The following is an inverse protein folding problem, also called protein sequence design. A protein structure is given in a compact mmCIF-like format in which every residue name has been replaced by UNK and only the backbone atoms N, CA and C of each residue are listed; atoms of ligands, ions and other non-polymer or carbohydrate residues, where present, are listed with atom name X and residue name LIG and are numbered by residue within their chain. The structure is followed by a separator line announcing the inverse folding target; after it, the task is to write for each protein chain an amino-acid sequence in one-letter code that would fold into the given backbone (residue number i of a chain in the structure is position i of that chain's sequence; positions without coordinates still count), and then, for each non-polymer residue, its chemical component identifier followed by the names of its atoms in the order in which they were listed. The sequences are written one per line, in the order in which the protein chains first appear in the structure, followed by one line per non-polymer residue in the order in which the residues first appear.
data_IF_809211848015
#
_entry.id   IF_809211848015
#
_cell.length_a   1.000
_cell.length_b   1.000
_cell.length_c   1.000
_cell.angle_alpha   90.00
_cell.angle_beta   90.00
_cell.angle_gamma   90.00
#
_symmetry.space_group_name_H-M   'P 1'
#
loop_
_entity.id
_entity.type
_entity.pdbx_description
1 polymer ?
#
# COMPACT_ATOMS: atom_id res chain seq x y z
N UNK A 1 -10.74 -7.79 -39.68
CA UNK A 1 -11.34 -7.54 -37.94
C UNK A 1 -11.54 -8.53 -37.18
N UNK A 2 -10.83 -8.43 -36.47
CA UNK A 2 -11.02 -9.04 -35.12
C UNK A 2 -11.37 -8.18 -33.67
N UNK A 3 -12.08 -8.51 -33.24
CA UNK A 3 -12.69 -7.61 -31.95
C UNK A 3 -11.59 -7.71 -30.89
N UNK A 4 -11.52 -6.93 -30.16
CA UNK A 4 -10.87 -6.89 -28.56
C UNK A 4 -11.69 -7.08 -27.84
N UNK A 5 -11.60 -8.20 -27.20
CA UNK A 5 -12.41 -8.19 -25.89
C UNK A 5 -11.39 -7.28 -24.80
N UNK A 6 -12.62 -6.29 -24.62
CA UNK A 6 -12.54 -5.73 -23.08
C UNK A 6 -12.64 -6.57 -22.15
N UNK A 7 -11.85 -6.95 -21.49
CA UNK A 7 -12.46 -7.53 -19.97
C UNK A 7 -12.31 -6.25 -18.97
N UNK A 8 -12.99 -5.91 -19.10
CA UNK A 8 -13.59 -5.71 -17.84
C UNK A 8 -13.40 -6.15 -16.76
N UNK A 9 -12.37 -6.63 -16.12
CA UNK A 9 -12.36 -6.72 -14.81
C UNK A 9 -13.32 -6.41 -13.54
N UNK A 10 -14.49 -6.87 -13.18
CA UNK A 10 -15.25 -6.28 -12.23
C UNK A 10 -14.56 -6.42 -11.01
N UNK A 11 -14.12 -5.40 -10.59
CA UNK A 11 -14.36 -5.09 -8.79
C UNK A 11 -14.78 -5.90 -8.05
N UNK A 12 -14.64 -6.71 -7.03
CA UNK A 12 -15.78 -7.72 -6.73
C UNK A 12 -16.56 -6.33 -5.67
N UNK A 13 -18.09 -5.88 -5.80
CA UNK A 13 -18.66 -5.34 -4.79
C UNK A 13 -18.56 -5.22 -3.60
N UNK A 14 -18.11 -4.04 -2.80
CA UNK A 14 -18.06 -4.67 -0.91
C UNK A 14 -18.71 -4.62 -0.63
N UNK A 15 -19.20 -5.63 0.49
CA UNK A 15 -20.87 -5.97 1.16
C UNK A 15 -20.93 -5.10 1.57
N UNK A 16 -22.36 -4.58 1.66
CA UNK A 16 -23.64 -3.39 2.03
C UNK A 16 -22.93 -3.02 3.46
N UNK A 17 -23.58 -2.25 3.74
CA UNK A 17 -22.56 -1.17 5.19
C UNK A 17 -23.15 -2.01 6.49
N UNK A 18 -23.77 -2.85 6.36
CA UNK A 18 -24.64 -3.78 7.60
C UNK A 18 -23.62 -4.99 7.87
N UNK A 19 -22.86 -5.11 7.09
CA UNK A 19 -22.27 -6.13 7.14
C UNK A 19 -20.48 -6.69 7.16
N UNK A 20 -19.93 -5.02 7.24
CA UNK A 20 -18.87 -4.56 7.44
C UNK A 20 -18.70 -4.34 8.93
N UNK A 21 -19.54 -4.05 9.90
CA UNK A 21 -18.83 -4.04 11.42
C UNK A 21 -18.52 -5.07 11.84
N UNK A 22 -18.89 -6.51 11.38
CA UNK A 22 -18.94 -7.34 12.42
C UNK A 22 -17.85 -8.73 11.29
N UNK A 23 -16.86 -8.32 10.50
CA UNK A 23 -16.54 -9.07 9.43
C UNK A 23 -14.80 -8.88 9.93
N UNK A 24 -14.71 -10.33 10.41
CA UNK A 24 -13.17 -10.97 10.68
C UNK A 24 -12.55 -11.26 9.58
N UNK A 25 -11.11 -10.93 9.15
CA UNK A 25 -10.61 -11.54 8.46
C UNK A 25 -9.30 -11.74 8.96
N UNK A 26 -8.97 -13.41 8.19
CA UNK A 26 -7.95 -14.26 8.82
C UNK A 26 -7.15 -13.78 7.50
N UNK A 27 -5.67 -13.84 7.87
CA UNK A 27 -4.13 -14.19 6.55
C UNK A 27 -4.11 -15.89 6.34
N UNK A 28 -3.84 -16.19 5.32
CA UNK A 28 -3.21 -17.82 5.04
C UNK A 28 -2.12 -17.55 4.04
N UNK A 29 -0.41 -18.11 4.21
CA UNK A 29 0.18 -17.92 3.62
C UNK A 29 -0.02 -19.20 2.51
N UNK A 30 -1.00 -20.34 2.51
CA UNK A 30 -1.15 -20.97 1.72
C UNK A 30 -2.52 -21.10 1.58
N UNK A 31 -2.91 -20.78 0.35
CA UNK A 31 -4.48 -21.21 -0.55
C UNK A 31 -4.16 -21.55 -1.35
N UNK A 32 -4.48 -22.99 -1.78
CA UNK A 32 -4.59 -23.80 -3.12
C UNK A 32 -5.91 -23.93 -3.92
N UNK A 33 -6.90 -23.10 -3.57
CA UNK A 33 -8.41 -22.75 -3.82
C UNK A 33 -9.47 -23.88 -3.48
N UNK A 34 -8.87 -24.94 -2.74
CA UNK A 34 -9.44 -25.93 -2.15
C UNK A 34 -9.98 -25.47 -0.74
N UNK A 35 -8.27 -25.44 -0.16
CA UNK A 35 -8.04 -25.23 1.31
C UNK A 35 -7.02 -23.66 1.93
N UNK A 36 -7.26 -23.44 2.77
CA UNK A 36 -6.68 -22.33 3.50
C UNK A 36 -5.97 -22.87 4.23
N UNK A 37 -4.55 -22.32 4.89
CA UNK A 37 -4.11 -23.31 5.98
C UNK A 37 -3.41 -21.75 6.51
N UNK A 38 -4.02 -21.50 8.19
CA UNK A 38 -3.77 -20.29 9.30
C UNK A 38 -2.24 -20.77 9.66
N UNK A 39 -1.30 -19.94 9.78
CA UNK A 39 -0.54 -20.10 10.88
C UNK A 39 -0.55 -20.83 12.10
N UNK A 40 0.51 -20.50 12.73
CA UNK A 40 0.43 -20.33 14.29
C UNK A 40 0.05 -18.94 15.21
N UNK A 41 -0.20 -18.19 14.69
CA UNK A 41 -0.33 -16.92 15.65
C UNK A 41 -1.80 -17.05 14.79
N UNK A 42 -2.15 -16.91 13.40
CA UNK A 42 -3.49 -16.76 13.02
C UNK A 42 -4.34 -18.02 13.64
N UNK A 43 -4.12 -19.05 13.50
CA UNK A 43 -4.58 -20.16 14.37
C UNK A 43 -5.33 -20.06 15.43
N UNK A 44 -4.00 -19.13 16.38
CA UNK A 44 -4.38 -19.53 17.84
C UNK A 44 -5.34 -17.82 17.93
N UNK A 45 -5.08 -17.10 17.10
CA UNK A 45 -6.23 -15.74 16.70
C UNK A 45 -7.61 -16.41 16.81
N UNK A 46 -7.86 -16.97 15.65
CA UNK A 46 -9.13 -17.50 15.01
C UNK A 46 -9.39 -18.61 16.36
N UNK A 47 -8.53 -19.67 17.11
CA UNK A 47 -9.48 -20.78 17.61
C UNK A 47 -9.27 -20.45 19.41
N UNK A 48 -8.70 -19.45 19.75
CA UNK A 48 -8.35 -19.09 20.95
C UNK A 48 -8.96 -17.88 21.74
N UNK A 49 -8.78 -17.03 20.90
CA UNK A 49 -8.93 -15.05 21.26
C UNK A 49 -10.55 -15.56 20.79
N UNK A 50 -11.06 -15.62 19.70
CA UNK A 50 -12.00 -15.40 18.81
C UNK A 50 -13.07 -16.81 19.28
N UNK A 51 -12.66 -17.57 19.82
CA UNK A 51 -12.97 -19.34 19.94
C UNK A 51 -13.90 -19.71 18.48
N UNK A 52 -13.32 -19.41 17.27
CA UNK A 52 -14.11 -20.47 16.15
C UNK A 52 -13.89 -21.98 16.40
N UNK A 53 -15.14 -22.84 16.21
CA UNK A 53 -14.79 -24.18 16.27
C UNK A 53 -15.14 -24.94 14.40
N UNK A 54 -14.46 -25.79 14.46
CA UNK A 54 -14.63 -26.46 13.11
C UNK A 54 -16.73 -26.84 12.95
N UNK A 55 -16.27 -26.08 11.76
CA UNK A 55 -18.26 -25.84 11.24
C UNK A 55 -18.51 -24.15 11.00
N UNK A 56 -17.72 -23.51 11.60
CA UNK A 56 -17.70 -22.29 11.46
C UNK A 56 -17.36 -21.57 10.33
N UNK A 57 -18.11 -20.44 9.67
CA UNK A 57 -17.31 -19.58 9.00
C UNK A 57 -16.57 -18.86 9.10
N UNK A 58 -15.50 -18.50 8.11
CA UNK A 58 -14.24 -17.45 8.28
C UNK A 58 -13.92 -16.48 6.92
N UNK A 59 -13.58 -15.39 7.04
CA UNK A 59 -12.91 -15.26 6.01
C UNK A 59 -11.34 -14.63 6.15
N UNK A 60 -10.75 -15.53 4.70
CA UNK A 60 -9.82 -15.77 4.83
C UNK A 60 -8.81 -14.76 3.44
N UNK A 61 -7.81 -14.06 3.69
CA UNK A 61 -7.31 -13.37 2.70
C UNK A 61 -5.97 -13.64 2.30
N UNK A 62 -5.32 -14.32 0.67
CA UNK A 62 -4.36 -14.50 0.74
C UNK A 62 -2.77 -13.84 0.42
N UNK A 63 -2.91 -12.34 0.86
CA UNK A 63 -2.51 -10.98 0.63
C UNK A 63 -1.87 -10.68 -0.35
N UNK A 64 -2.52 -11.31 -1.63
CA UNK A 64 -2.55 -10.64 -3.18
C UNK A 64 -3.54 -10.17 -3.78
N UNK A 65 -4.61 -10.28 -3.65
CA UNK A 65 -5.90 -9.62 -3.80
C UNK A 65 -7.11 -10.58 -4.27
N UNK A 66 -6.84 -11.97 -3.31
CA UNK A 66 -7.99 -12.62 -2.91
C UNK A 66 -8.74 -12.80 -1.52
N UNK A 67 -9.91 -12.94 -1.64
CA UNK A 67 -10.50 -13.15 -0.39
C UNK A 67 -11.10 -14.52 -0.84
N UNK A 68 -11.18 -15.65 0.41
CA UNK A 68 -11.80 -16.89 0.36
C UNK A 68 -13.03 -16.56 1.48
N UNK A 69 -14.34 -16.92 1.36
CA UNK A 69 -15.39 -17.63 2.47
C UNK A 69 -14.92 -18.97 2.54
N UNK A 70 -14.76 -19.49 3.93
CA UNK A 70 -14.15 -20.48 4.50
C UNK A 70 -15.27 -21.38 4.73
N UNK A 71 -15.03 -22.50 5.68
CA UNK A 71 -15.64 -23.17 6.63
C UNK A 71 -14.51 -23.80 7.51
N UNK A 72 -14.19 -23.59 8.61
CA UNK A 72 -13.43 -24.27 9.76
C UNK A 72 -13.59 -25.51 9.52
N UNK A 73 -12.39 -26.38 9.24
CA UNK A 73 -12.55 -28.29 9.17
C UNK A 73 -11.53 -28.22 10.24
N UNK A 74 -10.54 -27.93 10.83
CA UNK A 74 -10.24 -28.04 11.86
C UNK A 74 -9.19 -26.66 12.35
N UNK A 75 -9.63 -26.80 13.97
CA UNK A 75 -9.72 -25.82 14.94
C UNK A 75 -8.82 -26.21 15.83
N UNK A 76 -7.84 -26.80 15.17
CA UNK A 76 -6.12 -26.37 16.23
C UNK A 76 -5.51 -25.21 15.58
N UNK A 77 -5.20 -24.66 17.05
CA UNK A 77 -4.70 -23.52 17.80
C UNK A 77 -3.26 -23.05 17.17
N UNK A 78 -2.66 -24.31 16.46
CA UNK A 78 -1.08 -24.36 16.11
C UNK A 78 -1.20 -24.67 14.42
N UNK A 79 -2.67 -24.82 14.05
CA UNK A 79 -2.53 -25.01 12.16
C UNK A 79 -3.83 -25.43 12.47
N UNK A 80 -4.62 -24.17 12.06
CA UNK A 80 -6.63 -24.60 11.42
C UNK A 80 -6.29 -24.73 10.32
N UNK A 81 -6.79 -25.23 9.59
CA UNK A 81 -7.54 -25.77 8.50
C UNK A 81 -9.17 -25.06 7.69
N UNK A 82 -9.22 -24.79 6.79
CA UNK A 82 -10.43 -23.97 6.17
C UNK A 82 -10.78 -24.70 4.98
N UNK A 83 -12.17 -25.24 4.97
CA UNK A 83 -12.54 -25.64 3.35
C UNK A 83 -12.70 -24.30 2.58
N UNK A 84 -12.50 -23.65 1.43
CA UNK A 84 -13.00 -22.67 0.65
C UNK A 84 -14.48 -23.18 -0.15
N UNK A 85 -15.53 -21.93 0.46
CA UNK A 85 -16.56 -22.36 -0.22
C UNK A 85 -16.96 -21.15 -1.33
N UNK A 86 -16.08 -19.87 -0.96
CA UNK A 86 -16.62 -18.94 -2.51
C UNK A 86 -15.14 -18.16 -2.11
N UNK A 87 -15.12 -17.88 -3.77
CA UNK A 87 -13.52 -16.86 -3.88
C UNK A 87 -13.78 -15.54 -4.33
N UNK A 88 -13.89 -15.05 -3.57
CA UNK A 88 -13.58 -13.53 -4.43
C UNK A 88 -12.61 -12.86 -4.56
N UNK A 89 -11.73 -12.55 -5.92
CA UNK A 89 -10.47 -12.34 -6.76
C UNK A 89 -10.75 -10.77 -6.32
N UNK A 90 -9.66 -9.81 -6.20
CA UNK A 90 -9.83 -8.37 -6.18
C UNK A 90 -10.75 -7.89 -5.62
N UNK A 91 -10.98 -8.34 -4.13
CA UNK A 91 -11.30 -8.08 -2.91
C UNK A 91 -10.85 -7.05 -2.41
N UNK A 92 -11.64 -6.05 -2.30
CA UNK A 92 -10.97 -4.18 -2.17
C UNK A 92 -10.11 -3.69 -2.36
N UNK A 93 -9.93 -4.08 -3.95
CA UNK A 93 -8.63 -3.70 -4.85
C UNK A 93 -9.45 -2.09 -5.50
N UNK A 94 -8.42 -1.27 -5.81
CA UNK A 94 -8.79 -0.29 -6.30
C UNK A 94 -7.76 -0.18 -7.94
N UNK A 95 -8.69 0.74 -8.91
CA UNK A 95 -8.68 1.34 -10.22
C UNK A 95 -6.95 1.82 -10.69
N UNK A 96 -6.28 1.74 -9.15
CA UNK A 96 -5.27 2.51 -9.68
C UNK A 96 -3.38 1.55 -9.23
N UNK A 97 -2.61 2.23 -9.38
CA UNK A 97 -0.88 1.54 -8.35
C UNK A 97 -0.34 2.53 -7.95
N UNK A 98 -0.62 3.04 -6.71
CA UNK A 98 -0.04 3.47 -6.05
C UNK A 98 1.65 3.43 -5.68
N UNK A 99 3.00 3.59 -5.62
CA UNK A 99 3.76 3.74 -4.86
C UNK A 99 4.07 4.80 -4.12
N UNK A 100 4.55 4.90 -2.45
CA UNK A 100 4.41 6.17 -2.19
C UNK A 100 6.31 5.95 -1.48
N UNK A 101 7.10 6.74 -1.99
CA UNK A 101 8.88 6.46 -1.62
C UNK A 101 8.84 7.55 -0.47
N UNK A 102 9.23 6.97 0.48
CA UNK A 102 9.24 8.40 1.71
C UNK A 102 10.19 7.65 2.50
N UNK A 103 10.98 8.84 3.11
CA UNK A 103 12.00 8.57 4.53
C UNK A 103 11.64 8.75 5.69
N UNK A 104 11.73 7.29 5.90
CA UNK A 104 11.73 7.04 7.66
C UNK A 104 11.82 7.70 8.83
N UNK A 105 11.06 8.85 9.19
CA UNK A 105 11.01 9.70 10.24
C UNK A 105 12.20 8.68 11.83
N UNK A 106 13.07 10.33 12.01
CA UNK A 106 13.37 9.71 13.25
C UNK A 106 13.03 9.29 14.07
N UNK A 107 11.73 8.78 14.32
CA UNK A 107 10.80 8.21 15.44
C UNK A 107 10.34 7.01 14.58
N UNK A 108 10.28 5.82 14.75
CA UNK A 108 9.74 4.77 14.16
C UNK A 108 8.15 4.61 13.92
N UNK A 109 7.82 5.18 14.80
CA UNK A 109 6.57 4.94 15.52
C UNK A 109 5.51 6.14 14.24
N UNK A 110 6.45 7.46 14.03
CA UNK A 110 5.48 8.29 13.02
C UNK A 110 5.32 7.50 11.26
N UNK A 111 6.93 6.61 11.38
CA UNK A 111 6.73 6.09 10.23
C UNK A 111 5.97 4.67 9.73
N UNK A 112 5.83 4.23 10.93
CA UNK A 112 4.61 3.03 10.96
C UNK A 112 3.22 3.42 10.77
N UNK A 113 3.06 4.65 11.46
CA UNK A 113 1.55 4.99 11.38
C UNK A 113 1.14 5.50 10.03
N UNK A 114 2.22 5.93 9.19
CA UNK A 114 2.22 6.19 7.67
C UNK A 114 2.05 4.79 6.79
N UNK A 115 3.02 3.83 7.71
CA UNK A 115 2.33 2.71 7.19
C UNK A 115 0.90 1.84 6.97
N UNK A 116 0.62 1.96 8.25
CA UNK A 116 -0.45 1.76 8.36
C UNK A 116 -1.81 2.07 8.13
N UNK A 117 -1.60 3.93 8.04
CA UNK A 117 -2.91 4.83 7.34
C UNK A 117 -2.65 4.71 5.54
N UNK A 118 -1.50 4.37 4.85
CA UNK A 118 -1.16 4.47 3.83
C UNK A 118 -1.92 2.61 2.93
N UNK A 119 -1.98 2.03 4.22
CA UNK A 119 -2.50 0.53 3.72
C UNK A 119 -3.93 0.60 3.63
N UNK A 120 -4.18 1.02 5.13
CA UNK A 120 -5.74 1.50 5.07
C UNK A 120 -6.40 2.31 3.73
N UNK A 121 -5.98 3.37 3.10
CA UNK A 121 -6.28 4.38 2.39
C UNK A 121 -6.54 3.22 0.73
N UNK A 122 -5.12 2.73 0.38
CA UNK A 122 -4.50 2.19 -0.37
C UNK A 122 -3.46 2.48 -1.35
N UNK A 123 -2.63 2.08 -0.37
CA UNK A 123 -0.89 1.91 -1.04
C UNK A 123 -0.59 0.54 -1.50
N UNK A 124 0.02 0.72 -2.48
CA UNK A 124 0.30 -0.79 -3.27
C UNK A 124 2.04 -1.31 -3.11
N UNK A 125 2.64 -0.15 -2.82
CA UNK A 125 4.07 -0.56 -2.99
C UNK A 125 4.44 1.07 -1.80
N UNK A 126 5.44 0.44 -0.61
CA UNK A 126 6.09 1.59 0.24
C UNK A 126 7.38 1.10 0.29
N UNK A 127 8.67 2.04 -0.48
CA UNK A 127 9.65 2.44 -0.72
C UNK A 127 10.21 3.43 0.19
N UNK A 128 10.93 2.42 1.69
CA UNK A 128 11.52 3.58 2.78
C UNK A 128 13.09 4.43 1.99
N UNK A 129 12.73 5.69 1.62
CA UNK A 129 14.05 6.24 1.37
C UNK A 129 15.00 6.59 2.00
N UNK A 130 16.32 6.35 2.02
CA UNK A 130 17.17 7.36 3.16
C UNK A 130 17.90 8.25 2.42
N UNK A 131 17.42 9.87 2.59
CA UNK A 131 17.99 11.26 1.76
C UNK A 131 19.06 11.19 2.58
N UNK A 132 19.89 12.23 1.82
CA UNK A 132 20.66 12.85 2.27
C UNK A 132 20.62 13.57 3.49
N UNK A 133 19.51 14.02 3.79
CA UNK A 133 19.22 14.77 5.06
C UNK A 133 18.58 13.97 6.22
N UNK A 134 18.55 12.71 5.40
CA UNK A 134 17.52 11.79 6.51
C UNK A 134 18.40 11.47 8.02
N UNK A 135 17.72 11.63 8.96
CA UNK A 135 18.17 11.58 10.42
C UNK A 135 19.00 10.20 10.93
N UNK A 136 17.72 9.31 10.02
CA UNK A 136 17.59 8.29 10.19
C UNK A 136 18.03 7.58 8.99
N UNK A 137 19.49 6.23 9.35
CA UNK A 137 20.59 5.58 7.99
C UNK A 137 20.06 4.69 7.79
N UNK A 138 19.11 4.03 8.77
CA UNK A 138 19.30 2.45 8.80
C UNK A 138 17.57 2.50 9.14
N UNK A 139 16.63 1.83 8.45
CA UNK A 139 15.35 1.20 8.78
C UNK A 139 15.31 -0.64 8.76
N UNK A 140 14.47 -1.17 9.74
CA UNK A 140 14.44 -2.43 9.42
C UNK A 140 13.08 -2.84 9.14
N UNK A 141 12.40 -3.66 8.33
CA UNK A 141 11.09 -3.33 7.65
C UNK A 141 10.24 -4.64 7.96
N UNK A 142 11.02 -5.30 8.75
CA UNK A 142 10.07 -6.68 9.92
C UNK A 142 8.69 -5.94 10.45
N UNK A 143 8.44 -4.73 11.04
CA UNK A 143 7.31 -4.29 12.20
C UNK A 143 6.47 -3.92 10.97
N UNK A 144 7.15 -3.05 9.83
CA UNK A 144 6.31 -2.44 8.74
C UNK A 144 5.41 -3.25 8.43
N UNK A 145 6.02 -4.47 8.02
CA UNK A 145 4.96 -5.58 7.15
C UNK A 145 4.21 -6.55 8.04
N UNK A 146 4.45 -6.72 9.64
CA UNK A 146 3.57 -6.82 10.34
C UNK A 146 2.10 -5.91 10.62
N UNK A 147 2.20 -4.72 10.91
CA UNK A 147 1.63 -3.33 10.65
C UNK A 147 0.78 -3.76 8.98
N UNK A 148 1.28 -3.75 8.59
CA UNK A 148 0.71 -3.49 6.79
C UNK A 148 -0.48 -4.68 6.57
N UNK A 149 0.32 -6.18 7.38
CA UNK A 149 -0.97 -7.41 7.27
C UNK A 149 -2.14 -6.46 8.10
N UNK A 150 -1.51 -6.08 9.70
CA UNK A 150 -3.09 -6.08 10.67
C UNK A 150 -4.18 -4.80 9.83
N UNK A 151 -3.23 -4.12 9.20
CA UNK A 151 -4.34 -2.61 8.57
C UNK A 151 -5.02 -3.14 7.44
N UNK A 152 -4.25 -4.11 6.33
CA UNK A 152 -5.09 -4.72 5.51
C UNK A 152 -6.10 -5.79 6.08
N UNK A 153 -6.05 -6.57 6.85
CA UNK A 153 -7.37 -7.47 7.28
C UNK A 153 -8.34 -6.06 7.89
N UNK A 154 -7.85 -5.46 8.74
CA UNK A 154 -8.80 -4.02 9.29
C UNK A 154 -8.96 -3.54 8.35
N UNK A 155 -8.84 -2.96 7.19
CA UNK A 155 -9.72 -2.48 6.52
C UNK A 155 -10.19 -3.22 5.56
N UNK A 156 -10.20 -4.63 5.67
CA UNK A 156 -11.04 -5.75 4.64
C UNK A 156 -10.37 -5.69 3.56
N UNK A 157 -9.25 -5.15 3.04
CA UNK A 157 -8.77 -5.33 1.92
C UNK A 157 -8.24 -6.77 1.78
N UNK A 158 -8.35 -7.63 0.94
CA UNK A 158 -7.18 -8.88 0.42
C UNK A 158 -5.52 -8.69 -0.18
N UNK A 159 -5.23 -7.59 -0.55
CA UNK A 159 -3.82 -7.07 -0.88
C UNK A 159 -3.20 -6.42 0.04
N UNK A 160 -2.09 -7.15 0.37
CA UNK A 160 -1.05 -6.62 1.05
C UNK A 160 -0.37 -5.66 0.21
N UNK A 161 -0.03 -4.46 0.80
CA UNK A 161 1.12 -3.80 0.18
C UNK A 161 2.50 -4.41 0.35
N UNK A 162 3.45 -4.17 -1.02
CA UNK A 162 5.03 -4.56 -1.02
C UNK A 162 5.33 -3.14 -0.02
N UNK A 163 6.50 -3.73 0.71
CA UNK A 163 7.09 -2.87 1.40
C UNK A 163 8.54 -3.39 1.26
N UNK A 164 9.43 -2.40 0.41
CA UNK A 164 10.54 -2.74 0.10
C UNK A 164 11.43 -2.43 0.89
N UNK A 165 12.81 -3.21 0.88
CA UNK A 165 14.37 -3.14 1.80
C UNK A 165 14.52 -1.22 1.64
N UNK A 166 15.17 -0.84 2.46
CA UNK A 166 15.37 0.92 2.59
C UNK A 166 16.62 0.90 0.96
N UNK A 167 16.54 2.13 0.58
CA UNK A 167 17.28 2.45 -0.42
C UNK A 167 17.68 3.66 -0.69
N UNK A 168 18.77 4.39 -1.05
CA UNK A 168 19.15 5.32 -0.83
C UNK A 168 18.53 6.44 -2.20
N UNK A 169 17.96 7.43 -1.67
CA UNK A 169 17.14 8.74 -2.20
C UNK A 169 18.04 8.23 -4.07
N UNK A 170 18.58 8.66 -4.23
CA UNK A 170 19.89 8.75 -5.08
C UNK A 170 19.90 7.70 -6.18
N UNK A 171 20.35 6.45 -5.41
CA UNK A 171 19.91 5.09 -6.14
C UNK A 171 18.42 4.77 -6.57
N UNK A 172 17.60 5.20 -5.86
CA UNK A 172 16.35 5.15 -6.19
C UNK A 172 16.12 5.46 -7.53
N UNK A 173 16.44 6.74 -7.42
CA UNK A 173 16.13 7.75 -8.83
C UNK A 173 17.08 7.11 -9.91
N UNK A 174 18.20 6.91 -9.97
CA UNK A 174 19.06 6.40 -11.03
C UNK A 174 18.32 4.83 -11.65
N UNK A 175 17.40 4.07 -10.62
CA UNK A 175 17.33 2.49 -11.57
C UNK A 175 15.76 2.95 -11.13
N UNK A 176 15.08 3.86 -11.13
CA UNK A 176 13.53 4.30 -11.72
C UNK A 176 13.38 4.22 -12.77
N UNK A 177 12.86 3.50 -13.59
CA UNK A 177 12.61 2.65 -14.51
C UNK A 177 12.90 3.25 -15.89
N UNK A 178 13.29 2.80 -16.80
CA UNK A 178 14.01 2.66 -18.38
C UNK A 178 12.89 4.08 -18.83
N UNK A 179 13.44 4.76 -19.84
CA UNK A 179 12.72 5.68 -19.95
C UNK A 179 11.67 5.71 -20.93
N UNK A 180 11.20 4.16 -21.24
CA UNK A 180 10.10 4.05 -22.00
C UNK A 180 8.88 3.78 -20.86
N UNK A 181 9.02 2.72 -20.01
CA UNK A 181 8.06 2.75 -18.71
C UNK A 181 7.69 3.62 -18.22
N UNK A 182 8.96 4.79 -17.81
CA UNK A 182 8.87 6.13 -17.43
C UNK A 182 7.40 6.98 -18.45
N UNK A 183 7.54 7.13 -19.79
CA UNK A 183 6.40 7.77 -20.10
C UNK A 183 4.40 6.94 -20.32
N UNK A 184 4.94 5.86 -19.05
CA UNK A 184 3.20 5.57 -18.67
C UNK A 184 2.89 6.03 -17.08
N UNK A 185 3.71 6.48 -16.24
CA UNK A 185 3.75 6.78 -14.74
C UNK A 185 3.97 8.21 -14.35
N UNK A 186 2.64 8.80 -13.67
CA UNK A 186 3.44 10.14 -13.17
C UNK A 186 4.08 9.58 -11.78
N UNK A 187 5.21 10.40 -12.00
CA UNK A 187 5.88 10.67 -11.32
C UNK A 187 5.96 11.81 -9.64
N UNK A 188 5.62 11.60 -9.03
CA UNK A 188 5.42 13.38 -8.39
C UNK A 188 6.86 13.39 -7.18
N UNK A 189 7.42 14.47 -6.72
CA UNK A 189 8.18 14.67 -5.36
C UNK A 189 7.66 16.05 -5.31
N UNK A 190 7.60 15.66 -3.47
CA UNK A 190 6.84 16.85 -2.57
C UNK A 190 8.00 17.37 -1.50
N UNK A 191 8.34 18.65 -1.89
CA UNK A 191 9.35 19.63 -1.02
C UNK A 191 9.00 20.69 -1.11
N UNK A 192 9.60 21.25 0.15
CA UNK A 192 9.19 22.59 0.93
C UNK A 192 10.10 23.72 0.26
N UNK A 193 11.35 23.52 0.03
CA UNK A 193 12.18 24.45 -0.45
C UNK A 193 11.84 25.38 -1.88
N UNK A 194 12.12 26.51 -2.15
CA UNK A 194 12.22 26.95 -3.17
C UNK A 194 13.37 26.86 -3.69
N UNK A 195 13.18 26.01 -5.30
CA UNK A 195 13.70 25.59 -6.15
C UNK A 195 13.41 26.16 -7.60
N UNK A 196 14.70 26.07 -8.23
CA UNK A 196 14.61 26.49 -9.74
C UNK A 196 13.47 25.89 -10.62
N UNK A 197 12.58 24.89 -10.08
CA UNK A 197 11.42 24.51 -10.81
C UNK A 197 10.30 24.69 -10.12
N UNK A 198 9.03 25.77 -10.87
CA UNK A 198 8.08 26.03 -9.83
C UNK A 198 7.27 24.69 -9.92
N UNK A 199 6.45 24.64 -8.48
CA UNK A 199 5.71 23.59 -7.55
C UNK A 199 4.33 23.63 -8.37
N UNK A 200 3.53 22.58 -9.02
CA UNK A 200 2.00 22.49 -8.84
C UNK A 200 1.32 21.84 -7.92
N UNK A 201 0.50 22.28 -7.86
CA UNK A 201 -0.59 21.53 -6.60
C UNK A 201 -0.35 19.87 -7.19
N UNK A 202 -0.75 18.76 -6.15
CA UNK A 202 -0.34 17.71 -6.06
C UNK A 202 -1.91 16.94 -6.75
N UNK A 203 -3.35 18.09 -6.70
CA UNK A 203 -4.24 17.61 -7.22
C UNK A 203 -3.97 17.97 -8.98
N UNK A 204 -3.73 19.30 -8.72
CA UNK A 204 -3.60 19.46 -10.01
C UNK A 204 -2.64 18.91 -11.20
N UNK A 205 -1.48 17.79 -11.13
CA UNK A 205 -0.95 17.00 -11.48
C UNK A 205 -1.72 15.99 -11.78
N UNK A 206 -2.25 15.56 -10.51
CA UNK A 206 -3.31 14.30 -10.57
C UNK A 206 -4.22 14.22 -11.79
N UNK A 207 -5.19 15.74 -11.60
CA UNK A 207 -6.09 15.57 -12.56
C UNK A 207 -5.78 16.58 -14.70
N UNK A 208 -4.26 16.32 -14.43
CA UNK A 208 -3.79 15.93 -16.03
C UNK A 208 -3.33 15.20 -16.72
N UNK A 209 -3.30 14.16 -15.30
CA UNK A 209 -2.57 12.37 -15.60
C UNK A 209 -3.54 11.78 -16.27
N UNK A 210 -4.20 10.72 -17.19
CA UNK A 210 -4.84 10.25 -17.81
C UNK A 210 -4.72 8.36 -17.39
N UNK A 211 -3.32 8.21 -17.11
CA UNK A 211 -3.03 7.10 -16.60
C UNK A 211 -3.43 6.80 -15.10
N UNK A 212 -2.93 5.31 -14.53
CA UNK A 212 -3.20 4.83 -13.20
C UNK A 212 -2.03 4.62 -12.41
N UNK A 213 -0.65 4.86 -12.89
CA UNK A 213 0.37 4.19 -12.25
C UNK A 213 1.17 5.42 -11.34
N UNK A 214 1.27 5.63 -10.76
CA UNK A 214 1.70 6.73 -9.77
C UNK A 214 2.53 6.20 -8.77
N UNK A 215 3.83 7.74 -8.80
CA UNK A 215 5.38 7.41 -7.99
C UNK A 215 5.06 8.57 -7.28
N UNK A 216 5.06 8.99 -5.66
CA UNK A 216 5.04 9.81 -5.02
C UNK A 216 6.15 9.93 -4.29
N UNK A 217 7.42 10.84 -3.97
CA UNK A 217 8.67 10.74 -3.41
C UNK A 217 8.34 11.95 -2.36
N UNK A 218 8.04 11.51 -0.80
CA UNK A 218 8.32 12.33 -0.04
C UNK A 218 9.67 12.45 0.94
N UNK A 219 10.05 13.45 1.19
CA UNK A 219 11.43 13.76 1.93
C UNK A 219 11.56 13.34 3.40
N UNK A 220 12.91 13.31 4.24
CA UNK A 220 12.89 13.47 5.49
C UNK A 220 12.50 14.98 5.94
N UNK A 221 12.39 15.03 7.36
CA UNK A 221 12.47 16.02 7.99
C UNK A 221 13.01 17.52 7.94
N UNK A 222 14.26 17.03 7.39
CA UNK A 222 15.07 17.62 6.85
C UNK A 222 15.09 18.42 5.45
N UNK A 223 14.26 17.95 4.72
CA UNK A 223 13.69 17.67 3.55
C UNK A 223 14.90 16.99 2.16
N UNK A 224 14.10 17.15 0.88
CA UNK A 224 15.49 16.63 0.01
C UNK A 224 16.37 17.57 -0.11
N UNK A 225 17.99 17.18 -0.42
CA UNK A 225 19.22 17.77 -0.64
C UNK A 225 18.44 18.45 -2.37
N UNK A 226 19.06 19.46 -2.47
CA UNK A 226 18.82 20.19 -3.76
C UNK A 226 19.61 19.24 -4.82
N UNK A 227 19.93 18.46 -4.52
CA UNK A 227 20.73 17.81 -5.58
C UNK A 227 19.83 16.80 -6.05
N UNK A 228 19.30 15.50 -4.65
CA UNK A 228 17.93 14.96 -5.22
C UNK A 228 16.97 15.34 -6.09
N UNK A 229 16.59 16.85 -5.40
CA UNK A 229 15.57 17.20 -6.43
C UNK A 229 15.61 17.63 -8.06
N UNK A 230 16.72 17.79 -7.71
CA UNK A 230 17.56 17.79 -9.14
C UNK A 230 17.30 16.66 -9.97
N UNK A 231 18.10 15.97 -9.32
CA UNK A 231 18.41 14.73 -10.44
C UNK A 231 16.35 13.64 -10.31
N UNK A 232 15.65 14.04 -9.34
CA UNK A 232 14.26 13.67 -9.34
C UNK A 232 13.36 14.28 -10.85
N UNK A 233 14.15 15.71 -11.23
CA UNK A 233 13.28 16.25 -12.18
C UNK A 233 13.57 15.86 -13.03
N UNK A 234 15.03 15.50 -13.50
CA UNK A 234 15.67 15.33 -14.66
C UNK A 234 15.45 13.72 -14.96
N UNK A 235 14.80 13.03 -14.03
CA UNK A 235 14.24 11.83 -14.13
C UNK A 235 12.83 11.86 -14.26
N UNK A 236 12.02 13.22 -14.73
CA UNK A 236 10.63 13.19 -15.38
C UNK A 236 10.13 13.22 -13.63
N UNK A 237 10.48 13.35 -12.54
CA UNK A 237 9.63 13.98 -11.73
C UNK A 237 8.97 15.27 -11.28
N UNK A 238 7.88 15.66 -11.72
CA UNK A 238 7.22 16.51 -11.34
C UNK A 238 7.06 17.36 -10.01
N UNK A 239 8.02 18.46 -9.99
CA UNK A 239 7.81 18.81 -8.40
C UNK A 239 6.21 19.48 -8.00
N UNK A 240 5.83 18.69 -6.55
CA UNK A 240 4.30 19.14 -6.05
C UNK A 240 4.30 19.55 -4.71
N UNK A 241 3.25 20.50 -4.38
CA UNK A 241 3.40 20.56 -3.03
C UNK A 241 1.78 20.33 -2.53
N UNK A 242 1.58 19.82 -1.17
CA UNK A 242 0.33 19.29 -0.92
C UNK A 242 -0.32 20.39 0.01
N UNK A 243 -0.22 21.80 -0.30
CA UNK A 243 -1.14 22.65 0.37
C UNK A 243 -0.30 23.68 0.76
N UNK A 244 -1.24 24.52 1.47
CA UNK A 244 -0.03 25.78 2.18
C UNK A 244 0.70 25.23 3.42
N UNK A 245 0.01 24.49 4.12
CA UNK A 245 0.42 23.80 5.39
C UNK A 245 1.82 23.35 5.22
N UNK A 246 2.49 23.20 6.65
CA UNK A 246 3.73 22.50 6.92
C UNK A 246 3.59 21.31 7.73
N UNK A 247 3.52 20.42 6.78
CA UNK A 247 3.24 18.72 7.30
C UNK A 247 4.91 18.37 7.47
N UNK A 248 4.43 17.17 8.42
CA UNK A 248 5.57 16.30 8.95
C UNK A 248 5.33 15.38 7.82
N UNK A 249 6.87 14.62 7.31
CA UNK A 249 7.02 13.61 6.73
C UNK A 249 5.95 12.69 6.63
N UNK A 250 5.55 12.20 7.18
CA UNK A 250 4.53 11.19 7.84
C UNK A 250 2.95 11.76 7.36
N UNK A 251 2.73 12.78 7.65
CA UNK A 251 1.21 13.31 7.18
C UNK A 251 1.65 13.75 6.10
N UNK A 252 2.28 14.22 5.53
CA UNK A 252 2.88 14.16 3.84
C UNK A 252 2.22 12.83 3.05
N UNK A 253 2.88 11.96 3.46
CA UNK A 253 2.89 10.84 3.09
C UNK A 253 1.36 10.15 2.95
N UNK A 254 0.47 10.62 4.27
CA UNK A 254 -0.84 9.92 4.01
C UNK A 254 -1.93 11.12 3.23
N UNK A 255 -1.41 12.00 3.43
CA UNK A 255 -1.94 13.41 2.30
C UNK A 255 -1.99 13.09 1.11
N UNK A 256 -0.33 12.71 0.32
CA UNK A 256 -0.23 12.41 -1.09
C UNK A 256 -1.26 10.83 -1.24
N UNK A 257 -1.09 9.85 -0.28
CA UNK A 257 -1.72 8.78 -0.82
C UNK A 257 -2.95 8.82 -0.78
N UNK A 258 -3.56 10.08 0.23
CA UNK A 258 -5.24 9.96 0.05
C UNK A 258 -5.48 11.32 -1.31
N UNK A 259 -4.80 12.04 -1.69
CA UNK A 259 -5.10 12.46 -2.72
C UNK A 259 -4.86 11.75 -4.23
N UNK A 260 -4.55 10.88 -4.07
CA UNK A 260 -4.33 9.57 -4.91
C UNK A 260 -5.83 8.63 -4.87
N UNK A 261 -5.89 8.65 -3.44
CA UNK A 261 -7.52 8.12 -3.44
C UNK A 261 -8.44 8.78 -3.80
N UNK A 262 -8.79 9.66 -3.34
CA UNK A 262 -9.81 10.34 -4.09
C UNK A 262 -9.40 10.47 -5.23
N UNK A 263 -8.80 10.56 -6.05
CA UNK A 263 -8.66 11.09 -7.54
C UNK A 263 -9.36 10.13 -8.92
N UNK A 264 -9.65 9.07 -8.05
CA UNK A 264 -9.79 7.61 -8.59
C UNK A 264 -10.94 7.00 -7.89
N UNK A 265 -11.67 7.71 -6.65
CA UNK A 265 -13.25 7.09 -6.58
C UNK A 265 -14.47 8.09 -6.81
#
# INVERSE_FOLDING_TARGET
MKSRSDASESIAAFPKNSDICDMEVFFAHEADGRFCRLDADESGHCCRVLRHRAGDKINVIDGIGTMYRCRLVDDNPKGAEAEVLETFPGWGGHPYRLTVACCPTKNNDRFEWFVEKATEVGVDRIVPLIGDRSERKVYKTDRALRIALSATKQSLKARIPQIDEPVSAKDFLRHSETAEQAKESLKLIAYCFEGDTKRISIQEALRAYGGRDITVLIGPEGDFSPEEARLAVNQGYIPVHLGSSRLRTETAAVIATTAVYLRYE
#
